data_IF_610575898939
#
_entry.id   IF_610575898939
#
_cell.length_a   1.000
_cell.length_b   1.000
_cell.length_c   1.000
_cell.angle_alpha   90.00
_cell.angle_beta   90.00
_cell.angle_gamma   90.00
#
_symmetry.space_group_name_H-M   'P 1'
#
loop_
_entity.id
_entity.type
_entity.pdbx_description
1 polymer ?
#
# COMPACT_ATOMS: atom_id res chain seq x y z
N UNK A 1 8.01 -23.41 -59.56
CA UNK A 1 8.13 -22.17 -60.33
C UNK A 1 7.45 -21.30 -58.96
N UNK A 2 8.75 -20.87 -58.04
CA UNK A 2 8.40 -19.72 -57.57
C UNK A 2 7.28 -20.01 -56.37
N UNK A 3 7.36 -20.22 -55.08
CA UNK A 3 7.93 -19.58 -53.89
C UNK A 3 7.74 -18.65 -53.93
N UNK A 4 6.46 -18.49 -52.75
CA UNK A 4 6.30 -17.35 -51.40
C UNK A 4 5.25 -18.16 -50.32
N UNK A 5 5.74 -18.90 -49.44
CA UNK A 5 5.58 -17.66 -48.11
C UNK A 5 4.27 -17.17 -48.05
N UNK A 6 3.88 -16.82 -46.29
CA UNK A 6 4.11 -16.95 -44.95
C UNK A 6 3.29 -17.17 -44.62
N UNK A 7 2.95 -17.85 -43.54
CA UNK A 7 3.03 -17.96 -41.95
C UNK A 7 2.45 -16.17 -41.47
N UNK A 8 1.54 -17.30 -40.33
CA UNK A 8 1.40 -16.74 -39.12
C UNK A 8 0.71 -15.29 -38.14
N UNK A 9 -0.23 -15.48 -37.19
CA UNK A 9 -0.17 -14.66 -36.25
C UNK A 9 -0.81 -13.45 -36.34
N UNK A 10 -2.05 -13.60 -36.35
CA UNK A 10 -3.04 -12.74 -35.25
C UNK A 10 -2.67 -11.99 -34.63
N UNK A 11 -2.15 -11.29 -33.91
CA UNK A 11 -1.56 -10.23 -32.73
C UNK A 11 -1.99 -10.94 -31.50
N UNK A 12 -1.75 -11.32 -30.76
CA UNK A 12 -1.57 -11.24 -29.15
C UNK A 12 -1.52 -9.66 -28.54
N UNK A 13 -1.95 -9.10 -28.37
CA UNK A 13 -1.60 -7.85 -27.35
C UNK A 13 -0.67 -8.59 -26.00
N UNK A 14 0.54 -8.80 -26.17
CA UNK A 14 1.40 -9.36 -25.28
C UNK A 14 1.31 -7.80 -24.78
N UNK A 15 1.29 -7.97 -23.07
CA UNK A 15 1.68 -6.67 -22.65
C UNK A 15 2.75 -7.03 -21.51
N UNK A 16 4.29 -7.07 -22.26
CA UNK A 16 5.93 -6.58 -21.95
C UNK A 16 6.71 -6.95 -23.00
N UNK A 17 7.39 -5.66 -22.85
CA UNK A 17 8.26 -5.60 -21.87
C UNK A 17 8.99 -4.24 -21.39
N UNK A 18 10.26 -3.95 -20.72
CA UNK A 18 11.28 -3.26 -20.70
C UNK A 18 11.53 -3.27 -18.87
N UNK A 19 12.73 -3.92 -18.98
CA UNK A 19 13.64 -3.46 -17.66
C UNK A 19 14.40 -2.14 -18.42
N UNK A 20 14.22 -1.40 -17.72
CA UNK A 20 15.55 -0.74 -18.15
C UNK A 20 16.86 -0.63 -17.26
N UNK A 21 17.88 -1.42 -17.66
CA UNK A 21 19.85 -1.93 -17.07
C UNK A 21 19.84 -0.89 -17.44
N UNK A 22 20.64 0.26 -16.32
CA UNK A 22 21.56 0.65 -16.83
C UNK A 22 22.34 1.86 -17.55
N UNK A 23 22.25 3.67 -16.70
CA UNK A 23 22.40 4.37 -17.06
C UNK A 23 23.49 4.84 -16.04
N UNK A 24 24.69 4.57 -15.95
CA UNK A 24 25.56 5.37 -15.21
C UNK A 24 26.03 6.69 -15.61
N UNK A 25 25.92 7.78 -14.45
CA UNK A 25 26.05 8.98 -14.64
C UNK A 25 26.50 9.14 -13.03
N UNK A 26 27.90 9.18 -12.60
CA UNK A 26 28.98 9.84 -11.56
C UNK A 26 28.60 11.41 -11.71
N UNK A 27 27.67 12.16 -10.84
CA UNK A 27 28.00 13.42 -10.39
C UNK A 27 27.92 13.21 -8.82
N UNK A 28 29.38 13.24 -8.23
CA UNK A 28 29.32 13.97 -6.82
C UNK A 28 28.87 15.28 -6.51
N UNK A 29 27.81 15.05 -5.67
CA UNK A 29 27.84 16.57 -4.96
C UNK A 29 27.60 15.82 -3.01
N UNK A 30 28.25 16.51 -2.76
CA UNK A 30 28.45 16.20 -0.87
C UNK A 30 27.12 16.63 -0.49
N UNK A 31 25.92 16.03 -0.70
CA UNK A 31 24.68 16.49 0.00
C UNK A 31 24.70 15.56 0.96
N UNK A 32 24.06 16.83 2.32
CA UNK A 32 23.58 16.36 3.25
C UNK A 32 22.27 15.16 3.23
N UNK A 33 22.38 14.37 4.48
CA UNK A 33 21.68 12.87 4.10
C UNK A 33 20.40 13.31 4.04
N UNK A 34 19.79 12.86 2.56
CA UNK A 34 18.83 13.13 1.92
C UNK A 34 17.95 12.36 3.06
N UNK A 35 16.64 12.78 3.36
CA UNK A 35 15.99 12.78 4.37
C UNK A 35 15.14 11.24 3.89
N UNK A 36 16.04 9.69 4.28
CA UNK A 36 15.18 8.79 3.76
C UNK A 36 13.73 8.71 3.15
N UNK A 37 13.53 8.74 2.19
CA UNK A 37 12.49 8.91 1.42
C UNK A 37 11.18 7.61 2.04
N UNK A 38 10.35 8.68 3.05
CA UNK A 38 9.45 7.68 3.36
C UNK A 38 8.54 6.72 2.15
N UNK A 39 9.22 5.46 2.11
CA UNK A 39 8.71 4.66 1.07
C UNK A 39 6.71 4.17 1.45
N UNK A 40 6.73 4.65 2.49
CA UNK A 40 5.04 4.68 2.93
C UNK A 40 3.82 5.47 1.97
N UNK A 41 4.66 6.84 2.40
CA UNK A 41 3.85 8.14 1.98
C UNK A 41 4.47 8.02 0.29
N UNK A 42 5.76 7.56 -0.46
CA UNK A 42 5.73 7.20 -2.15
C UNK A 42 4.80 6.21 -2.53
N UNK A 43 4.61 5.12 -1.91
CA UNK A 43 3.27 4.36 -2.03
C UNK A 43 2.31 4.73 -1.99
N UNK A 44 1.74 5.67 -1.18
CA UNK A 44 0.66 6.24 -1.48
C UNK A 44 0.38 7.66 -2.16
N UNK A 45 1.22 8.42 -2.69
CA UNK A 45 1.34 9.05 -3.92
C UNK A 45 1.40 8.52 -5.12
N UNK A 46 1.82 7.06 -5.53
CA UNK A 46 2.01 6.30 -7.00
C UNK A 46 0.38 5.91 -6.94
N UNK A 47 0.42 5.23 -5.69
CA UNK A 47 -1.53 4.80 -5.55
C UNK A 47 -2.77 6.08 -6.33
N UNK A 48 -2.30 6.92 -5.35
CA UNK A 48 -3.20 8.36 -5.94
C UNK A 48 -3.27 8.55 -7.52
N UNK A 49 -2.29 8.34 -7.60
CA UNK A 49 -2.16 8.57 -9.97
C UNK A 49 -2.80 7.22 -9.81
N UNK A 50 -2.82 5.73 -9.42
CA UNK A 50 -3.42 5.03 -9.90
C UNK A 50 -2.95 4.21 -10.02
N UNK A 51 -1.84 3.86 -9.41
CA UNK A 51 -0.61 2.69 -9.26
C UNK A 51 -1.98 1.94 -8.39
N UNK A 52 -2.03 0.79 -8.63
CA UNK A 52 -3.18 -0.29 -7.91
C UNK A 52 -1.88 -0.87 -7.35
N UNK A 53 -0.97 -1.50 -8.08
CA UNK A 53 0.36 -1.98 -7.38
C UNK A 53 0.99 -1.61 -5.84
N UNK A 54 1.16 -0.46 -6.58
CA UNK A 54 1.43 0.59 -4.87
C UNK A 54 0.57 0.66 -4.15
N UNK A 55 -1.14 0.62 -3.98
CA UNK A 55 -1.55 0.38 -3.35
C UNK A 55 -1.60 -0.93 -2.41
N UNK A 56 -1.40 -1.99 -2.84
CA UNK A 56 -0.79 -3.35 -2.44
C UNK A 56 0.20 -3.50 -1.85
N UNK A 57 1.34 -2.87 -2.30
CA UNK A 57 2.56 -3.15 -1.52
C UNK A 57 2.46 -2.33 -0.03
N UNK A 58 2.06 -0.79 -0.14
CA UNK A 58 1.43 0.19 1.12
C UNK A 58 0.32 -1.39 2.09
N UNK A 59 -0.37 -1.93 1.75
CA UNK A 59 -0.94 -2.78 2.40
C UNK A 59 0.07 -3.67 3.15
N UNK A 60 0.40 -4.65 1.92
CA UNK A 60 1.20 -5.66 2.48
C UNK A 60 2.59 -5.20 3.17
N UNK A 61 3.08 -4.26 3.78
CA UNK A 61 4.35 -3.26 4.54
C UNK A 61 3.32 -2.94 5.96
N UNK A 62 2.15 -2.62 5.66
CA UNK A 62 1.48 -2.19 7.15
C UNK A 62 0.59 -2.81 7.35
N UNK A 63 -0.15 -4.06 6.99
CA UNK A 63 -0.92 -4.90 7.44
C UNK A 63 -0.34 -5.67 8.45
N UNK A 64 0.82 -6.29 8.69
CA UNK A 64 1.25 -6.92 9.33
C UNK A 64 1.40 -6.19 10.50
N UNK A 65 1.69 -4.68 10.85
CA UNK A 65 2.13 -4.04 12.04
C UNK A 65 0.44 -3.45 12.80
N UNK A 66 -0.56 -3.13 11.57
CA UNK A 66 -1.87 -2.95 12.37
C UNK A 66 -2.19 -4.37 12.86
N UNK A 67 -2.20 -5.70 12.45
CA UNK A 67 -2.39 -6.72 13.04
C UNK A 67 -1.77 -6.28 14.43
N UNK A 68 -0.56 -6.58 14.75
CA UNK A 68 0.13 -6.52 15.30
C UNK A 68 -0.05 -6.03 16.48
N UNK A 69 -0.41 -4.72 16.26
CA UNK A 69 -0.94 -3.64 17.37
C UNK A 69 -2.40 -4.31 18.00
N UNK A 70 -3.34 -4.77 16.95
CA UNK A 70 -4.97 -5.30 17.62
C UNK A 70 -4.44 -6.50 18.19
N UNK A 71 -3.52 -7.59 18.09
CA UNK A 71 -3.24 -8.24 18.62
C UNK A 71 -3.45 -8.07 20.40
N UNK A 72 -2.25 -6.88 20.47
CA UNK A 72 -2.31 -6.60 21.86
C UNK A 72 -3.26 -6.28 22.79
N UNK A 73 -4.37 -5.70 22.05
CA UNK A 73 -5.56 -5.49 22.57
C UNK A 73 -6.83 -6.47 22.69
N UNK A 74 -6.97 -7.08 21.77
CA UNK A 74 -8.11 -7.93 21.79
C UNK A 74 -7.85 -9.80 21.54
N UNK A 75 -8.69 -10.47 21.68
CA UNK A 75 -7.95 -11.72 22.13
C UNK A 75 -8.99 -12.55 20.30
N UNK A 76 -8.05 -13.36 20.01
CA UNK A 76 -9.01 -14.55 18.77
C UNK A 76 -8.50 -13.49 17.44
N UNK A 77 -9.25 -13.94 16.60
CA UNK A 77 -9.12 -13.58 15.21
C UNK A 77 -10.22 -12.32 14.97
N UNK A 78 -10.60 -11.56 15.64
CA UNK A 78 -10.97 -10.22 15.34
C UNK A 78 -10.00 -8.86 15.14
N UNK A 79 -8.73 -9.35 15.51
CA UNK A 79 -7.64 -8.70 15.29
C UNK A 79 -7.58 -8.32 13.51
N UNK A 80 -7.91 -9.48 12.63
CA UNK A 80 -8.01 -9.55 11.54
C UNK A 80 -9.42 -8.57 10.53
N UNK A 81 -10.13 -8.59 11.48
CA UNK A 81 -11.67 -7.91 10.92
C UNK A 81 -11.36 -6.29 11.20
N UNK A 82 -10.83 -6.10 12.29
CA UNK A 82 -10.57 -4.59 12.59
C UNK A 82 -9.37 -4.10 11.57
N UNK A 83 -8.29 -5.09 11.21
CA UNK A 83 -7.54 -4.34 10.23
C UNK A 83 -8.20 -4.53 9.35
N UNK A 84 -9.07 -5.47 8.57
CA UNK A 84 -9.79 -4.96 7.19
C UNK A 84 -10.27 -3.57 7.35
N UNK A 85 -10.89 -3.17 8.18
CA UNK A 85 -12.05 -1.91 9.02
C UNK A 85 -10.54 -1.02 8.64
N UNK A 86 -9.90 -0.99 9.36
CA UNK A 86 -8.83 0.24 9.47
C UNK A 86 -8.08 0.60 7.46
N UNK A 87 -8.14 -0.63 6.71
CA UNK A 87 -7.75 -0.51 5.28
C UNK A 87 -8.58 0.30 4.54
N UNK A 88 -10.05 -0.43 4.98
CA UNK A 88 -11.13 0.00 3.99
C UNK A 88 -11.33 1.92 4.03
N UNK A 89 -11.46 1.96 5.27
CA UNK A 89 -11.03 3.37 6.16
C UNK A 89 -9.94 4.12 5.52
N UNK A 90 -8.73 3.57 5.56
CA UNK A 90 -7.61 4.20 4.76
C UNK A 90 -8.00 4.27 3.06
N UNK A 91 -8.69 3.25 2.42
CA UNK A 91 -9.33 3.49 0.95
C UNK A 91 -9.65 4.69 0.63
N UNK A 92 -11.06 4.40 1.51
CA UNK A 92 -12.19 5.39 1.41
C UNK A 92 -11.58 7.01 2.00
N UNK A 93 -10.42 7.00 2.71
CA UNK A 93 -9.93 8.16 3.49
C UNK A 93 -8.47 8.71 2.37
N UNK A 94 -7.45 8.27 1.46
CA UNK A 94 -6.53 7.90 0.72
C UNK A 94 -5.99 9.08 0.02
N UNK A 95 -7.60 10.09 -0.36
CA UNK A 95 -7.22 11.18 -0.87
C UNK A 95 -7.49 12.36 -0.08
N UNK A 96 -8.09 12.47 1.00
CA UNK A 96 -7.84 13.21 2.11
C UNK A 96 -6.52 14.09 2.76
N UNK A 97 -5.89 12.80 2.94
CA UNK A 97 -4.60 12.71 3.52
C UNK A 97 -3.59 13.96 3.19
N UNK A 98 -3.64 14.86 3.54
CA UNK A 98 -2.61 16.39 3.00
C UNK A 98 -1.13 16.17 2.84
N UNK A 99 -0.76 15.55 4.14
CA UNK A 99 0.48 15.24 4.21
C UNK A 99 0.99 13.69 4.31
N UNK A 100 1.46 13.25 3.02
CA UNK A 100 1.37 11.41 2.78
C UNK A 100 2.70 10.75 3.92
N UNK A 101 3.46 12.20 4.59
CA UNK A 101 4.41 11.99 5.56
C UNK A 101 4.18 10.89 6.83
N UNK A 102 2.39 11.57 6.93
CA UNK A 102 1.62 10.90 8.13
C UNK A 102 0.55 9.57 8.09
N UNK A 103 0.91 9.10 6.89
CA UNK A 103 0.26 7.35 6.22
C UNK A 103 0.30 7.22 7.87
N UNK A 104 1.34 6.32 7.93
CA UNK A 104 1.65 5.60 9.25
C UNK A 104 0.71 5.98 10.70
N UNK A 105 1.08 7.08 10.60
CA UNK A 105 0.40 8.08 12.06
C UNK A 105 -1.04 8.13 11.93
N UNK A 106 -1.75 8.03 10.39
CA UNK A 106 -3.05 8.33 9.99
C UNK A 106 -3.86 6.87 10.33
N UNK A 107 -3.16 5.68 9.94
CA UNK A 107 -3.30 4.40 9.58
C UNK A 107 -3.29 3.71 11.74
N UNK A 108 -2.25 4.06 12.23
CA UNK A 108 -2.60 3.77 13.80
C UNK A 108 -3.89 4.65 14.37
N UNK A 109 -3.85 5.73 14.03
CA UNK A 109 -5.11 7.09 14.34
C UNK A 109 -6.67 6.43 14.42
N UNK A 110 -6.31 5.49 12.83
CA UNK A 110 -7.33 5.00 12.80
C UNK A 110 -7.76 3.86 13.87
N UNK A 111 -7.14 3.03 13.40
CA UNK A 111 -6.89 1.53 14.12
C UNK A 111 -7.55 1.81 15.55
N UNK A 112 -6.70 2.78 16.33
CA UNK A 112 -7.08 3.67 17.81
C UNK A 112 -8.78 4.09 17.43
N UNK A 113 -8.87 4.53 16.82
CA UNK A 113 -10.11 4.71 16.81
C UNK A 113 -11.81 4.03 16.47
N UNK A 114 -11.01 2.67 15.83
CA UNK A 114 -11.84 1.02 15.79
C UNK A 114 -11.75 0.73 16.92
N UNK A 115 -10.79 0.24 17.53
CA UNK A 115 -10.25 -0.15 18.72
C UNK A 115 -11.16 -0.02 19.98
N UNK A 116 -11.23 1.46 19.62
CA UNK A 116 -11.89 2.29 21.07
C UNK A 116 -13.57 1.87 20.34
N UNK A 117 -14.13 1.97 19.59
CA UNK A 117 -15.80 1.73 18.92
C UNK A 117 -16.03 0.15 19.55
N UNK A 118 -15.12 -0.93 18.62
CA UNK A 118 -15.33 -2.19 18.98
C UNK A 118 -15.67 -2.29 20.32
N UNK A 119 -14.53 -2.03 21.67
CA UNK A 119 -14.40 -2.61 22.76
C UNK A 119 -15.72 -1.90 23.67
N UNK A 120 -16.27 -0.84 23.11
CA UNK A 120 -17.41 -0.09 23.48
C UNK A 120 -18.65 -0.61 23.26
N UNK A 121 -18.63 -1.69 22.11
CA UNK A 121 -19.56 -1.83 21.56
C UNK A 121 -19.89 -3.59 22.44
N UNK A 122 -18.41 -4.33 22.64
CA UNK A 122 -18.03 -4.99 23.26
C UNK A 122 -18.34 -5.41 24.77
N UNK A 123 -18.85 -4.13 25.48
CA UNK A 123 -18.74 -3.93 26.58
C UNK A 123 -20.57 -3.37 27.08
N UNK A 124 -21.00 -3.04 25.45
CA UNK A 124 -22.85 -2.75 25.82
C UNK A 124 -23.30 -4.16 25.49
N UNK A 125 -22.77 -5.06 25.04
CA UNK A 125 -24.10 -6.22 24.30
C UNK A 125 -23.27 -7.49 25.16
N UNK A 126 -22.74 -7.15 26.34
CA UNK A 126 -22.58 -8.20 27.59
C UNK A 126 -22.84 -7.64 28.53
N UNK A 127 -23.77 -6.92 28.71
CA UNK A 127 -24.76 -6.66 30.10
C UNK A 127 -26.29 -7.15 29.75
#
# INVERSE_FOLDING_TARGET
MCDDRDDERGAEPQCEPAEPEGEDVAAEVEEPPRPEPNVDAELLVRWRRGDERAGNQLYRRMAPMVIAYFRTHVRGDEAKDLTQETFLALVRGRDRIRDVCIVRSYVYGTAENILCRYIGHKQRTQV
#
